data_IF_828704877163
#
_entry.id   IF_828704877163
#
_cell.length_a   1.000
_cell.length_b   1.000
_cell.length_c   1.000
_cell.angle_alpha   90.00
_cell.angle_beta   90.00
_cell.angle_gamma   90.00
#
_symmetry.space_group_name_H-M   'P 1'
#
loop_
_entity.id
_entity.type
_entity.pdbx_description
1 polymer ?
#
# COMPACT_ATOMS: atom_id res chain seq x y z
N UNK A 1 -12.87 6.53 -11.52
CA UNK A 1 -13.41 5.44 -12.06
C UNK A 1 -13.26 4.79 -10.22
N UNK A 2 -14.70 4.48 -9.86
CA UNK A 2 -14.35 4.22 -8.48
C UNK A 2 -13.50 3.46 -7.91
N UNK A 3 -13.44 1.98 -8.75
CA UNK A 3 -13.13 0.96 -8.45
C UNK A 3 -11.68 1.01 -8.18
N UNK A 4 -10.82 2.16 -8.47
CA UNK A 4 -9.60 2.35 -8.22
C UNK A 4 -9.14 2.91 -7.26
N UNK A 5 -9.88 3.96 -6.77
CA UNK A 5 -9.79 4.70 -5.61
C UNK A 5 -9.76 3.23 -3.83
N UNK A 6 -10.21 2.54 -4.73
CA UNK A 6 -10.74 1.06 -3.09
C UNK A 6 -9.09 0.59 -3.00
N UNK A 7 -8.56 1.47 -1.83
CA UNK A 7 -7.46 1.00 -1.05
C UNK A 7 -7.18 -0.46 -0.43
N UNK A 8 -6.43 -1.25 -1.10
CA UNK A 8 -6.58 -2.73 -0.18
C UNK A 8 -4.69 -3.08 0.38
N UNK A 9 -5.47 -3.56 1.92
CA UNK A 9 -4.12 -3.86 2.37
C UNK A 9 -3.53 -5.16 2.53
N UNK A 10 -2.34 -6.35 1.37
CA UNK A 10 -2.49 -7.39 1.61
C UNK A 10 -0.74 -7.86 1.89
N UNK A 11 -0.37 -9.17 2.71
CA UNK A 11 0.53 -9.65 2.91
C UNK A 11 1.02 -10.80 1.97
N UNK A 12 -0.01 -10.71 0.74
CA UNK A 12 0.64 -12.03 0.06
C UNK A 12 1.21 -10.81 -1.42
N UNK A 13 2.30 -12.07 -2.01
CA UNK A 13 2.40 -11.25 -3.32
C UNK A 13 2.34 -11.79 -4.71
N UNK A 14 1.48 -12.94 -4.20
CA UNK A 14 0.24 -13.35 -5.21
C UNK A 14 -0.23 -12.53 -5.99
N UNK A 15 -1.24 -13.05 -7.09
CA UNK A 15 -2.43 -12.60 -7.57
C UNK A 15 -3.23 -13.54 -7.05
N UNK A 16 -4.35 -13.18 -6.04
CA UNK A 16 -5.23 -13.19 -6.38
C UNK A 16 -6.51 -12.99 -7.04
N UNK A 17 -8.48 -13.01 -6.64
CA UNK A 17 -8.94 -13.58 -7.12
C UNK A 17 -9.99 -12.52 -6.44
N UNK A 18 -10.63 -11.79 -6.54
CA UNK A 18 -11.99 -10.96 -5.72
C UNK A 18 -13.44 -10.83 -6.94
N UNK A 19 -14.58 -11.16 -6.02
CA UNK A 19 -15.82 -10.72 -7.10
C UNK A 19 -16.50 -9.59 -6.13
N UNK A 20 -17.51 -9.35 -6.91
CA UNK A 20 -18.54 -8.62 -6.63
C UNK A 20 -20.11 -9.52 -7.03
N UNK A 21 -20.77 -9.39 -6.28
CA UNK A 21 -22.01 -10.68 -6.51
C UNK A 21 -23.22 -10.19 -5.99
N UNK A 22 -23.96 -8.64 -6.46
CA UNK A 22 -25.35 -8.22 -6.01
C UNK A 22 -26.34 -8.52 -6.63
N UNK A 23 -27.44 -8.52 -6.19
CA UNK A 23 -28.78 -8.17 -6.85
C UNK A 23 -29.55 -6.72 -6.20
N UNK A 24 -29.79 -5.81 -7.15
CA UNK A 24 -30.46 -4.50 -7.02
C UNK A 24 -31.72 -4.55 -6.44
N UNK A 25 -32.50 -3.47 -6.49
CA UNK A 25 -31.66 -2.56 -6.84
C UNK A 25 -30.99 -1.75 -4.98
N UNK A 26 -29.86 -1.62 -5.02
CA UNK A 26 -29.34 -1.46 -3.92
C UNK A 26 -27.95 -0.30 -4.11
N UNK A 27 -27.23 0.20 -3.28
CA UNK A 27 -26.16 0.96 -2.73
C UNK A 27 -25.02 0.31 -2.86
N UNK A 28 -23.69 -0.14 -3.91
CA UNK A 28 -22.53 -1.63 -3.96
C UNK A 28 -21.71 -0.08 -3.01
N UNK A 29 -21.00 -0.63 -2.00
CA UNK A 29 -19.70 -0.19 -1.48
C UNK A 29 -18.80 -1.24 -1.81
N UNK A 30 -17.47 -0.80 -1.46
CA UNK A 30 -16.19 -1.88 -0.88
C UNK A 30 -16.88 -2.73 0.04
N UNK A 31 -17.23 -2.42 0.84
CA UNK A 31 -17.85 -3.81 2.29
C UNK A 31 -18.33 -4.52 0.64
N UNK A 32 -18.80 -4.87 0.08
CA UNK A 32 -19.86 -6.03 -0.65
C UNK A 32 -18.77 -6.36 -1.63
N UNK A 33 -17.71 -6.58 -1.63
CA UNK A 33 -16.35 -7.23 -2.23
C UNK A 33 -16.11 -8.20 -1.83
N UNK A 34 -16.31 -9.61 -2.29
CA UNK A 34 -15.79 -10.86 -2.01
C UNK A 34 -14.23 -11.05 -1.75
N UNK A 35 -13.72 -10.69 -0.98
CA UNK A 35 -11.99 -10.71 -0.94
C UNK A 35 -11.81 -12.07 -0.56
N UNK A 36 -10.28 -12.28 -1.11
CA UNK A 36 -9.98 -14.15 -0.50
C UNK A 36 -9.45 -13.69 0.81
N UNK A 37 -8.55 -14.47 1.52
CA UNK A 37 -8.27 -14.85 2.49
C UNK A 37 -6.82 -13.86 2.55
N UNK A 38 -6.48 -12.70 4.01
CA UNK A 38 -5.18 -12.14 3.93
C UNK A 38 -5.09 -11.04 3.06
N UNK A 39 -6.32 -10.48 2.40
CA UNK A 39 -7.02 -9.32 1.81
C UNK A 39 -7.65 -8.37 2.33
N UNK A 40 -7.32 -6.82 2.62
CA UNK A 40 -8.65 -6.52 3.49
C UNK A 40 -8.34 -4.95 2.97
N UNK A 41 -9.84 -4.33 2.83
CA UNK A 41 -10.06 -3.13 2.46
C UNK A 41 -10.02 -2.13 3.46
N UNK A 42 -9.65 -0.91 3.24
CA UNK A 42 -8.98 -0.02 4.49
C UNK A 42 -10.59 0.96 4.59
N UNK A 43 -11.21 1.44 3.72
CA UNK A 43 -12.06 1.96 4.07
C UNK A 43 -13.85 1.08 3.07
N UNK A 44 -14.03 0.81 3.87
CA UNK A 44 -15.64 -0.22 3.66
C UNK A 44 -16.79 0.64 2.56
N UNK A 45 -16.78 1.98 3.08
CA UNK A 45 -17.61 2.64 3.02
C UNK A 45 -17.53 3.65 1.68
N UNK A 46 -16.61 3.26 1.17
CA UNK A 46 -16.58 3.56 -0.52
C UNK A 46 -17.21 3.10 -1.85
N UNK A 47 -17.82 4.28 -1.85
CA UNK A 47 -18.59 4.26 -3.27
C UNK A 47 -18.11 3.25 -4.43
N UNK A 48 -18.97 2.37 -5.00
CA UNK A 48 -18.62 1.66 -6.52
C UNK A 48 -19.68 1.83 -6.86
N UNK A 49 -21.37 1.80 -6.95
CA UNK A 49 -22.28 1.94 -8.08
C UNK A 49 -23.40 2.20 -7.58
N UNK A 50 -24.74 2.66 -7.92
CA UNK A 50 -25.88 2.41 -7.37
C UNK A 50 -27.08 1.78 -8.58
N UNK A 51 -27.01 0.64 -8.26
CA UNK A 51 -27.99 -0.32 -8.90
C UNK A 51 -29.24 0.40 -8.69
N UNK A 52 -30.12 0.79 -10.09
CA UNK A 52 -31.51 1.71 -10.29
C UNK A 52 -32.52 0.44 -10.03
N UNK A 53 -31.90 -1.10 -10.94
CA UNK A 53 -33.32 -1.57 -11.52
C UNK A 53 -32.69 -3.31 -10.75
N UNK A 54 -33.66 -4.68 -10.53
CA UNK A 54 -33.64 -5.88 -10.19
C UNK A 54 -32.94 -6.50 -11.26
N UNK A 55 -31.48 -6.18 -11.09
CA UNK A 55 -30.53 -6.79 -11.77
C UNK A 55 -29.49 -7.56 -11.22
N UNK A 56 -29.15 -8.56 -12.01
CA UNK A 56 -27.71 -8.89 -10.91
C UNK A 56 -26.93 -8.73 -11.50
N UNK A 57 -25.85 -7.69 -10.77
CA UNK A 57 -24.59 -7.40 -10.91
C UNK A 57 -23.62 -7.69 -10.43
N UNK A 58 -22.50 -8.36 -11.78
CA UNK A 58 -21.40 -9.43 -10.89
C UNK A 58 -20.23 -8.54 -12.25
N UNK A 59 -18.52 -8.48 -11.00
CA UNK A 59 -17.81 -8.30 -11.34
C UNK A 59 -17.10 -9.13 -10.95
N UNK A 60 -15.56 -9.39 -12.25
CA UNK A 60 -14.58 -10.27 -11.59
C UNK A 60 -13.84 -9.50 -11.24
N UNK A 61 -12.74 -9.29 -10.23
CA UNK A 61 -11.48 -8.77 -9.56
C UNK A 61 -10.38 -9.54 -9.87
N UNK A 62 -8.72 -9.05 -10.52
CA UNK A 62 -7.65 -9.35 -10.18
C UNK A 62 -7.07 -8.49 -9.35
N UNK A 63 -6.71 -8.84 -8.30
CA UNK A 63 -6.11 -8.40 -7.35
C UNK A 63 -4.29 -8.26 -7.52
N UNK A 64 -3.37 -7.61 -7.33
CA UNK A 64 -2.02 -7.80 -7.76
C UNK A 64 -1.27 -6.66 -6.92
N UNK A 65 0.21 -7.67 -6.20
CA UNK A 65 0.36 -6.92 -5.36
C UNK A 65 1.94 -6.05 -6.20
N UNK A 66 2.18 -4.85 -6.53
CA UNK A 66 3.65 -4.46 -7.12
C UNK A 66 3.63 -2.89 -6.45
N UNK A 67 5.03 -2.60 -7.63
CA UNK A 67 5.43 -1.25 -6.62
C UNK A 67 5.58 -0.33 -7.32
N UNK A 68 5.27 1.22 -7.32
CA UNK A 68 5.44 2.59 -7.78
C UNK A 68 4.29 2.23 -8.68
N UNK A 69 3.78 3.16 -10.01
CA UNK A 69 3.29 3.16 -10.86
C UNK A 69 2.71 2.48 -12.19
N UNK A 70 2.10 1.76 -12.40
CA UNK A 70 2.05 1.11 -13.53
C UNK A 70 0.21 1.13 -14.17
N UNK A 71 0.97 2.04 -15.63
CA UNK A 71 0.56 2.39 -16.62
C UNK A 71 -0.07 1.23 -17.35
N UNK A 72 -1.33 0.77 -17.06
CA UNK A 72 -1.88 -0.88 -17.72
C UNK A 72 -2.66 0.11 -19.42
N UNK A 73 -2.38 0.77 -19.81
CA UNK A 73 -2.96 1.79 -21.40
C UNK A 73 -2.84 0.91 -22.42
N UNK A 74 -1.66 0.29 -22.17
CA UNK A 74 -1.53 -0.26 -23.62
C UNK A 74 -1.98 -2.01 -23.24
N UNK A 75 -1.95 -2.37 -22.73
CA UNK A 75 -2.80 -4.12 -22.07
C UNK A 75 -3.85 -4.43 -22.71
N UNK A 76 -3.92 -5.32 -23.99
CA UNK A 76 -4.70 -6.04 -24.26
C UNK A 76 -4.71 -7.27 -23.82
N UNK A 77 -6.27 -7.80 -23.20
CA UNK A 77 -6.24 -9.31 -22.78
C UNK A 77 -7.28 -9.90 -23.78
N UNK A 78 -6.92 -11.16 -24.42
CA UNK A 78 -7.62 -11.35 -25.03
C UNK A 78 -8.86 -12.26 -24.47
N UNK A 79 -9.14 -12.25 -23.08
CA UNK A 79 -10.34 -12.43 -22.33
C UNK A 79 -11.46 -11.88 -22.02
N UNK A 80 -11.55 -10.67 -22.87
CA UNK A 80 -12.26 -9.18 -22.65
C UNK A 80 -11.98 -9.00 -21.29
N UNK A 81 -11.29 -9.34 -20.15
CA UNK A 81 -10.84 -8.21 -18.93
C UNK A 81 -10.38 -6.87 -19.54
N UNK A 82 -10.50 -5.85 -19.25
CA UNK A 82 -10.43 -4.49 -19.05
C UNK A 82 -9.36 -3.84 -17.90
N UNK A 83 -8.38 -3.57 -18.28
CA UNK A 83 -7.39 -2.97 -17.79
C UNK A 83 -7.93 -1.86 -17.22
N UNK A 84 -7.51 -1.58 -15.54
CA UNK A 84 -7.82 -0.59 -14.36
C UNK A 84 -6.41 -0.25 -14.47
N UNK A 85 -5.91 1.31 -14.64
CA UNK A 85 -5.26 2.32 -13.69
C UNK A 85 -4.98 1.85 -11.92
N UNK A 86 -3.79 0.93 -11.84
CA UNK A 86 -3.39 0.63 -9.81
C UNK A 86 -2.48 1.32 -9.91
N UNK A 87 -2.90 2.13 -8.79
CA UNK A 87 -1.69 2.81 -7.84
C UNK A 87 -1.54 1.95 -6.93
N UNK A 88 -0.16 1.69 -6.63
CA UNK A 88 0.56 0.62 -5.77
C UNK A 88 1.12 1.56 -5.20
N UNK A 89 1.01 3.11 -5.22
CA UNK A 89 2.00 3.44 -4.15
C UNK A 89 1.31 4.42 -2.36
N UNK A 90 1.45 3.29 -2.06
CA UNK A 90 0.61 3.70 -0.17
C UNK A 90 1.00 5.47 0.37
N UNK A 91 2.27 5.98 -0.33
CA UNK A 91 2.50 7.51 0.30
C UNK A 91 2.01 8.31 -0.77
N UNK A 92 1.22 9.29 0.14
CA UNK A 92 0.38 10.20 -1.15
C UNK A 92 1.55 11.38 -1.00
N UNK A 93 2.03 11.62 0.21
CA UNK A 93 3.08 13.10 0.60
C UNK A 93 3.93 12.50 0.99
N UNK A 94 5.20 12.97 0.59
CA UNK A 94 6.31 13.21 1.73
C UNK A 94 7.04 14.75 2.40
N UNK A 95 6.84 15.45 3.27
CA UNK A 95 7.58 16.54 3.20
C UNK A 95 8.39 17.01 4.51
N UNK A 96 9.57 17.65 4.25
CA UNK A 96 10.86 17.67 5.23
C UNK A 96 11.21 19.02 5.06
N UNK A 97 11.44 19.38 6.50
CA UNK A 97 12.02 20.57 7.06
C UNK A 97 13.52 20.47 7.79
N UNK A 98 14.00 21.22 7.39
CA UNK A 98 15.90 21.07 8.66
C UNK A 98 15.70 22.59 9.20
N UNK A 99 15.77 22.54 10.52
CA UNK A 99 15.86 23.36 11.28
C UNK A 99 17.34 23.19 12.06
N UNK A 100 18.19 24.57 12.41
CA UNK A 100 19.19 23.99 13.31
C UNK A 100 18.96 24.45 14.38
N UNK A 101 19.75 24.17 15.42
CA UNK A 101 19.55 24.03 16.83
C UNK A 101 20.76 23.90 17.26
N UNK A 102 21.16 24.88 18.10
CA UNK A 102 22.07 25.13 19.36
C UNK A 102 23.18 26.24 18.30
N UNK A 103 24.41 26.00 18.22
CA UNK A 103 25.93 25.80 17.22
C UNK A 103 25.16 25.56 15.77
N UNK A 104 25.80 26.05 14.89
CA UNK A 104 25.14 26.10 13.45
C UNK A 104 25.56 24.42 12.70
N UNK A 105 26.13 24.19 13.51
CA UNK A 105 26.56 22.74 13.54
C UNK A 105 25.57 21.58 13.34
N UNK A 106 24.77 21.89 14.21
CA UNK A 106 23.50 20.54 14.80
C UNK A 106 22.10 20.62 13.88
N UNK A 107 21.47 20.11 13.55
CA UNK A 107 20.14 20.10 12.99
C UNK A 107 19.83 18.80 13.09
N UNK A 108 18.22 19.25 13.11
CA UNK A 108 16.84 18.66 13.19
C UNK A 108 15.93 18.86 12.71
N UNK A 109 15.80 17.50 11.77
CA UNK A 109 14.77 17.14 10.71
C UNK A 109 13.91 16.75 11.23
N UNK A 110 12.40 17.39 10.25
CA UNK A 110 11.13 17.37 10.85
C UNK A 110 10.50 16.70 9.30
N UNK A 111 10.19 15.71 9.70
CA UNK A 111 9.26 14.62 8.34
C UNK A 111 7.70 14.43 8.67
N UNK A 112 7.06 15.12 7.20
CA UNK A 112 5.35 14.59 7.61
C UNK A 112 5.26 13.45 6.47
N UNK A 113 4.18 12.59 6.55
CA UNK A 113 4.15 11.44 5.79
C UNK A 113 2.51 10.92 5.79
N UNK A 114 2.06 11.58 4.54
CA UNK A 114 0.27 11.40 4.35
C UNK A 114 0.84 9.79 3.58
N UNK A 115 -0.37 8.74 4.22
CA UNK A 115 -0.59 7.58 3.97
C UNK A 115 -2.11 6.99 3.27
N UNK A 116 -2.53 6.40 2.62
CA UNK A 116 -3.75 6.16 2.24
C UNK A 116 -4.39 5.16 3.25
N UNK A 117 -3.84 5.08 4.01
CA UNK A 117 -3.88 3.80 5.45
C UNK A 117 -3.60 2.33 4.86
N UNK A 118 -3.10 1.68 3.30
CA UNK A 118 -2.98 0.37 3.72
C UNK A 118 -1.39 0.19 4.38
N UNK A 119 -0.45 1.42 4.30
CA UNK A 119 0.77 1.24 5.37
C UNK A 119 0.22 2.39 6.53
N UNK A 120 0.85 2.21 7.39
CA UNK A 120 1.24 3.58 8.36
C UNK A 120 2.34 4.33 7.76
N UNK A 121 2.34 5.61 8.44
CA UNK A 121 3.60 6.10 7.89
C UNK A 121 4.91 5.49 8.71
N UNK A 122 4.65 5.22 10.18
CA UNK A 122 6.10 4.34 10.51
C UNK A 122 6.08 3.03 9.85
N UNK A 123 5.81 2.49 9.11
CA UNK A 123 5.65 1.80 8.49
C UNK A 123 6.47 1.96 7.23
N UNK A 124 6.24 2.79 6.73
CA UNK A 124 6.51 3.32 5.55
C UNK A 124 8.24 4.01 5.28
N UNK A 125 7.72 4.69 6.48
CA UNK A 125 9.62 5.33 7.19
C UNK A 125 10.58 4.46 6.98
N UNK A 126 9.75 3.10 7.93
CA UNK A 126 10.74 1.50 8.55
C UNK A 126 11.26 1.36 6.83
N UNK A 127 10.54 0.93 5.85
CA UNK A 127 10.14 0.36 4.78
C UNK A 127 11.06 0.94 4.05
N UNK A 128 11.31 2.02 3.92
CA UNK A 128 12.19 3.00 3.11
C UNK A 128 13.62 3.67 3.29
N UNK A 129 13.82 3.24 4.38
CA UNK A 129 15.05 3.16 5.28
C UNK A 129 16.04 1.88 4.99
N UNK A 130 14.93 0.43 4.80
CA UNK A 130 15.88 -0.73 4.73
C UNK A 130 15.93 -0.82 3.44
N UNK A 131 14.74 -0.24 2.45
CA UNK A 131 15.29 -0.19 0.87
C UNK A 131 16.81 0.94 0.59
N UNK A 132 16.81 1.93 1.55
CA UNK A 132 17.88 2.80 1.23
C UNK A 132 19.13 1.84 1.80
N UNK A 133 19.16 1.43 3.26
CA UNK A 133 20.13 0.28 3.51
C UNK A 133 20.56 -1.03 2.16
N UNK A 134 19.58 -1.45 1.90
CA UNK A 134 19.92 -2.56 1.04
C UNK A 134 20.55 -2.04 -0.40
N UNK A 135 20.65 -0.56 -0.65
CA UNK A 135 20.57 0.07 -1.56
C UNK A 135 22.74 0.35 -1.76
N UNK A 136 22.63 0.45 -0.17
CA UNK A 136 24.12 0.80 -0.45
C UNK A 136 25.11 0.01 -0.32
N UNK A 137 24.66 -1.46 0.36
CA UNK A 137 25.17 -2.25 1.00
C UNK A 137 26.28 -2.67 -0.14
N UNK A 138 26.25 -2.55 -1.14
CA UNK A 138 27.41 -3.28 -2.54
C UNK A 138 28.22 -2.22 -2.32
N UNK A 139 28.63 -0.88 -1.54
CA UNK A 139 29.44 -0.11 -2.20
C UNK A 139 30.50 -0.22 -0.53
N UNK A 140 30.16 -1.00 0.16
CA UNK A 140 30.84 -1.29 1.78
C UNK A 140 31.86 -2.32 1.11
N UNK A 141 33.15 -1.78 1.96
CA UNK A 141 34.21 -2.78 1.94
C UNK A 141 34.09 -4.33 2.22
N UNK A 142 34.37 -5.07 2.12
CA UNK A 142 34.04 -6.62 2.47
C UNK A 142 34.20 -6.82 4.10
N UNK A 143 34.95 -6.01 4.77
CA UNK A 143 35.08 -6.34 6.09
C UNK A 143 33.90 -5.86 7.31
N UNK A 144 32.96 -4.67 6.58
CA UNK A 144 31.80 -4.38 7.13
C UNK A 144 30.61 -5.16 7.53
N UNK A 145 30.02 -5.81 5.98
CA UNK A 145 29.05 -6.29 5.57
C UNK A 145 28.31 -7.00 6.83
N UNK A 146 29.18 -8.36 7.85
CA UNK A 146 27.88 -8.37 8.65
C UNK A 146 27.67 -7.72 10.04
N UNK A 147 28.57 -6.75 10.63
CA UNK A 147 27.99 -5.98 10.93
C UNK A 147 26.26 -4.91 11.11
N UNK A 148 26.01 -5.20 10.10
CA UNK A 148 24.98 -4.17 9.24
C UNK A 148 23.76 -5.23 9.49
N UNK A 149 23.98 -6.70 9.19
CA UNK A 149 22.98 -7.86 9.28
C UNK A 149 22.72 -8.14 10.53
N UNK A 150 23.56 -8.10 11.00
CA UNK A 150 23.53 -8.97 12.55
C UNK A 150 22.31 -7.71 13.48
N UNK A 151 22.26 -6.30 13.05
CA UNK A 151 21.89 -5.77 14.27
C UNK A 151 20.11 -5.28 13.86
N UNK A 152 19.80 -5.44 11.80
CA UNK A 152 18.52 -5.51 11.76
C UNK A 152 17.97 -6.60 11.68
N UNK A 153 18.03 -7.81 12.17
CA UNK A 153 17.15 -8.66 12.90
C UNK A 153 16.87 -8.74 14.51
N UNK A 154 17.75 -7.81 15.47
CA UNK A 154 17.10 -7.70 16.52
C UNK A 154 16.58 -6.94 16.84
N UNK A 155 15.68 -6.43 15.98
CA UNK A 155 14.30 -5.27 16.28
C UNK A 155 12.26 -6.28 16.03
N UNK A 156 12.79 -7.58 16.39
CA UNK A 156 11.22 -7.93 16.40
C UNK A 156 10.97 -7.99 17.84
N UNK A 157 10.71 -6.57 18.58
CA UNK A 157 10.42 -6.61 19.74
C UNK A 157 8.94 -6.16 19.86
N UNK A 158 7.86 -6.70 20.51
CA UNK A 158 6.92 -6.51 20.67
C UNK A 158 6.90 -5.26 21.12
N UNK A 159 5.64 -3.98 20.23
CA UNK A 159 5.29 -2.58 20.82
C UNK A 159 4.90 -2.90 22.31
N UNK A 160 5.16 -2.59 23.26
CA UNK A 160 4.42 -1.97 23.95
C UNK A 160 3.13 -1.13 24.19
N UNK A 161 1.80 -1.74 24.43
CA UNK A 161 1.09 -0.90 24.45
C UNK A 161 0.71 0.60 25.13
N UNK A 162 0.83 1.52 24.24
CA UNK A 162 -0.15 2.59 24.43
C UNK A 162 -1.24 2.30 25.53
N UNK A 163 -1.47 2.95 26.82
CA UNK A 163 -2.43 3.77 27.12
C UNK A 163 -2.75 5.06 26.90
N UNK A 164 -3.66 5.39 26.73
CA UNK A 164 -4.95 6.53 26.62
C UNK A 164 -4.24 7.37 25.44
#
# INVERSE_FOLDING_TARGET
MNLKEIVLRSNLYESCDASICIKGPRHVTAQDIILPPHVQIVDNTQHIAWLTEPIDFFIGLKIERNRGYFNKVDLHFDDGSYPIDALFMPVQNANHSIHSYGNEKQEILFLEIWTNGSLTPKEALHESARILIDFFIPFFPDGRRKLIFSRCKTHNSPTPPYLL
#
